data_IF_264045638262
#
_entry.id   IF_264045638262
#
_cell.length_a   1.000
_cell.length_b   1.000
_cell.length_c   1.000
_cell.angle_alpha   90.00
_cell.angle_beta   90.00
_cell.angle_gamma   90.00
#
_symmetry.space_group_name_H-M   'P 1'
#
loop_
_entity.id
_entity.type
_entity.pdbx_description
1 polymer ?
#
# COMPACT_ATOMS: atom_id res chain seq x y z
N UNK A 1 5.64 -5.81 6.41
CA UNK A 1 5.20 -4.45 6.38
C UNK A 1 6.37 -3.35 6.75
N UNK A 2 7.12 -2.65 5.72
CA UNK A 2 8.04 -2.03 6.05
C UNK A 2 7.58 -0.34 6.34
N UNK A 3 8.10 0.34 7.16
CA UNK A 3 7.45 1.63 7.62
C UNK A 3 8.94 2.09 8.66
N UNK A 4 8.39 3.50 8.02
CA UNK A 4 9.60 4.62 8.67
C UNK A 4 10.73 4.65 7.92
N UNK A 5 11.75 5.11 8.08
CA UNK A 5 13.48 5.20 7.50
C UNK A 5 13.89 4.00 7.74
N UNK A 6 13.15 3.13 7.14
CA UNK A 6 14.19 1.78 7.80
C UNK A 6 15.16 1.57 6.10
N UNK A 7 15.90 0.15 6.73
CA UNK A 7 16.80 -0.51 5.63
C UNK A 7 16.82 -1.71 5.93
N UNK A 8 17.01 -2.72 4.92
CA UNK A 8 17.19 -4.19 5.19
C UNK A 8 18.06 -4.11 3.83
N UNK A 9 18.98 -5.13 4.34
CA UNK A 9 19.49 -6.33 2.80
C UNK A 9 19.37 -7.26 3.15
N UNK A 10 18.63 -8.14 2.06
CA UNK A 10 18.17 -9.79 1.67
C UNK A 10 19.14 -9.84 1.31
N UNK A 11 19.20 -11.44 1.12
CA UNK A 11 20.11 -12.54 0.41
C UNK A 11 19.57 -12.19 -1.46
N UNK A 12 20.29 -13.70 -1.85
CA UNK A 12 19.40 -14.18 -3.33
C UNK A 12 18.78 -14.57 -2.91
N UNK A 13 18.77 -15.28 -2.08
CA UNK A 13 17.33 -16.62 -1.76
C UNK A 13 16.57 -15.94 -0.70
N UNK A 14 15.82 -14.40 -0.95
CA UNK A 14 14.95 -14.61 -0.37
C UNK A 14 13.78 -13.77 -1.84
N UNK A 15 13.32 -14.82 -2.25
CA UNK A 15 12.04 -14.70 -2.97
C UNK A 15 11.35 -13.47 -3.02
N UNK A 16 11.12 -12.80 -1.81
CA UNK A 16 10.09 -12.44 -1.84
C UNK A 16 10.73 -11.25 -2.06
N UNK A 17 11.93 -10.39 -1.42
CA UNK A 17 12.93 -9.63 -1.88
C UNK A 17 13.07 -9.42 -3.09
N UNK A 18 13.66 -10.32 -4.24
CA UNK A 18 13.77 -10.64 -5.44
C UNK A 18 12.74 -10.25 -6.17
N UNK A 19 11.30 -10.20 -5.84
CA UNK A 19 10.15 -9.58 -6.26
C UNK A 19 9.50 -8.59 -5.87
N UNK A 20 10.47 -8.04 -5.12
CA UNK A 20 9.95 -6.32 -4.54
C UNK A 20 8.74 -6.39 -3.86
N UNK A 21 8.56 -7.86 -3.10
CA UNK A 21 7.02 -7.51 -2.57
C UNK A 21 7.06 -6.28 -1.22
N UNK A 22 5.98 -6.03 -1.01
CA UNK A 22 5.30 -5.57 0.01
C UNK A 22 4.09 -5.78 0.58
N UNK A 23 3.81 -5.87 1.62
CA UNK A 23 2.44 -5.56 2.39
C UNK A 23 2.06 -4.54 2.13
N UNK A 24 2.51 -3.21 2.01
CA UNK A 24 1.48 -2.09 1.19
C UNK A 24 1.17 -1.95 -0.08
N UNK A 25 0.16 -1.51 0.11
CA UNK A 25 -0.19 -1.11 -1.87
C UNK A 25 0.80 -0.17 -3.03
N UNK A 26 1.75 -0.57 -3.41
CA UNK A 26 2.87 0.09 -3.66
C UNK A 26 2.53 -0.09 -5.13
N UNK A 27 2.65 1.41 -5.65
CA UNK A 27 2.69 1.02 -7.30
C UNK A 27 4.49 1.36 -7.98
N UNK A 28 4.68 1.17 -8.68
CA UNK A 28 5.81 2.07 -9.30
C UNK A 28 5.87 2.81 -9.59
N UNK A 29 7.08 4.21 -9.18
CA UNK A 29 7.40 5.27 -10.06
C UNK A 29 8.81 5.27 -10.66
N UNK A 30 8.42 6.14 -12.28
CA UNK A 30 9.89 6.57 -12.61
C UNK A 30 10.35 7.20 -11.79
N UNK A 31 12.02 7.14 -11.70
CA UNK A 31 13.18 7.39 -10.79
C UNK A 31 14.16 8.39 -11.90
N UNK A 32 13.77 7.97 -13.03
CA UNK A 32 14.88 8.09 -14.48
C UNK A 32 16.17 7.43 -13.75
N UNK A 33 16.27 5.93 -12.57
CA UNK A 33 17.69 5.40 -12.58
C UNK A 33 16.68 3.94 -12.36
N UNK A 34 17.86 3.59 -13.69
CA UNK A 34 17.30 1.52 -14.06
C UNK A 34 17.71 0.75 -12.89
N UNK A 35 18.78 1.62 -12.50
CA UNK A 35 19.44 0.31 -11.24
C UNK A 35 18.90 0.79 -10.16
N UNK A 36 17.71 1.39 -10.01
CA UNK A 36 16.67 1.35 -8.72
C UNK A 36 15.18 1.34 -8.93
N UNK A 37 14.46 0.48 -8.22
CA UNK A 37 13.27 0.39 -8.42
C UNK A 37 12.46 1.22 -7.63
N UNK A 38 12.12 2.19 -7.86
CA UNK A 38 11.28 2.62 -6.69
C UNK A 38 9.73 2.74 -6.80
N UNK A 39 9.43 2.81 -5.59
CA UNK A 39 8.00 2.19 -5.47
C UNK A 39 7.26 3.12 -4.31
N UNK A 40 6.16 3.68 -4.99
CA UNK A 40 5.17 4.72 -4.15
C UNK A 40 3.73 3.84 -3.78
N UNK A 41 3.81 4.44 -2.25
CA UNK A 41 2.22 4.09 -1.75
C UNK A 41 1.16 4.19 -2.29
N UNK A 42 0.40 3.77 -2.49
CA UNK A 42 -1.30 4.24 -2.82
C UNK A 42 -1.82 4.80 -1.91
N UNK A 43 -1.79 4.16 -0.20
CA UNK A 43 -2.83 4.48 0.27
C UNK A 43 -3.85 3.18 0.60
N UNK A 44 -4.95 3.15 1.03
CA UNK A 44 -5.95 2.24 1.33
C UNK A 44 -7.63 2.49 0.82
N UNK A 45 -8.18 2.00 0.43
CA UNK A 45 -9.28 2.04 0.59
C UNK A 45 -10.06 1.97 1.24
N UNK A 46 -11.22 2.58 1.95
CA UNK A 46 -11.92 2.53 3.43
C UNK A 46 -13.82 3.05 2.75
N UNK A 47 -14.15 2.11 4.14
CA UNK A 47 -15.79 2.98 3.44
C UNK A 47 -15.79 4.24 3.81
N UNK A 48 -16.25 5.26 3.60
CA UNK A 48 -17.36 6.53 3.40
C UNK A 48 -17.86 6.75 4.93
N UNK A 49 -18.81 5.56 5.39
CA UNK A 49 -19.12 5.52 6.71
C UNK A 49 -18.69 5.24 7.64
N UNK A 50 -17.08 5.14 7.81
CA UNK A 50 -16.19 4.52 9.00
C UNK A 50 -15.89 5.50 9.74
N UNK A 51 -16.42 6.38 9.25
CA UNK A 51 -16.03 7.77 10.40
C UNK A 51 -17.09 7.93 11.39
N UNK A 52 -18.53 7.25 11.37
CA UNK A 52 -19.52 7.27 12.15
C UNK A 52 -19.53 6.11 12.89
N UNK A 53 -18.75 6.04 13.96
CA UNK A 53 -18.54 5.21 14.87
C UNK A 53 -19.50 4.93 15.58
N UNK A 54 -20.54 4.26 15.04
CA UNK A 54 -22.06 3.74 15.96
C UNK A 54 -22.23 2.76 15.23
N UNK A 55 -22.01 1.45 15.41
CA UNK A 55 -22.78 -0.13 15.70
C UNK A 55 -22.92 -0.61 13.99
N UNK A 56 -22.12 -1.32 13.75
CA UNK A 56 -23.45 -2.58 13.07
C UNK A 56 -22.00 -4.02 13.61
N UNK A 57 -22.68 -3.79 15.20
CA UNK A 57 -22.71 -5.81 15.23
C UNK A 57 -20.79 -6.24 15.29
N UNK A 58 -20.23 -6.24 14.39
CA UNK A 58 -18.91 -6.94 13.90
C UNK A 58 -18.21 -6.23 13.67
N UNK A 59 -16.77 -5.72 14.49
CA UNK A 59 -16.25 -4.33 14.40
C UNK A 59 -15.12 -4.73 13.42
N UNK A 60 -15.52 -4.47 11.99
CA UNK A 60 -14.71 -5.11 10.85
C UNK A 60 -14.52 -4.03 10.14
N UNK A 61 -12.92 -3.19 10.75
CA UNK A 61 -12.66 -2.18 9.80
C UNK A 61 -12.39 -2.55 8.26
N UNK A 62 -13.29 -2.11 7.54
CA UNK A 62 -12.94 -2.33 6.15
C UNK A 62 -11.48 -1.62 5.28
N UNK A 63 -10.42 -2.39 4.83
CA UNK A 63 -9.48 -1.38 4.82
C UNK A 63 -8.93 -2.62 3.71
N UNK A 64 -9.58 -2.14 2.13
CA UNK A 64 -9.18 -2.97 1.17
C UNK A 64 -8.18 -2.34 0.40
N UNK A 65 -6.94 -3.37 -0.28
CA UNK A 65 -6.06 -3.32 -1.21
C UNK A 65 -6.42 -2.32 -2.44
N UNK A 66 -5.99 -1.11 -2.32
CA UNK A 66 -6.31 -0.33 -3.86
C UNK A 66 -5.81 -1.39 -4.84
N UNK A 67 -6.03 -1.42 -6.16
CA UNK A 67 -6.46 -2.25 -7.52
C UNK A 67 -4.49 -0.99 -7.54
N UNK A 68 -3.81 -1.62 -8.46
CA UNK A 68 -2.14 -1.28 -8.73
C UNK A 68 -2.54 -0.20 -9.81
N UNK A 69 -2.99 -0.83 -10.87
CA UNK A 69 -3.75 -0.20 -12.00
C UNK A 69 -4.88 1.11 -12.03
N UNK A 70 -4.13 2.29 -12.29
CA UNK A 70 -4.84 3.42 -12.50
C UNK A 70 -6.32 3.20 -12.92
N UNK A 71 -6.67 2.73 -13.86
CA UNK A 71 -7.69 2.82 -14.53
C UNK A 71 -9.11 1.31 -13.65
N UNK A 72 -8.42 0.29 -13.00
CA UNK A 72 -9.30 -0.08 -12.33
C UNK A 72 -9.22 0.58 -10.66
N UNK A 73 -8.06 0.87 -10.34
CA UNK A 73 -8.80 1.88 -9.48
C UNK A 73 -9.33 3.07 -9.06
N UNK A 74 -9.55 3.43 -10.26
CA UNK A 74 -10.59 4.53 -10.76
C UNK A 74 -12.36 3.75 -10.31
N UNK A 75 -11.98 2.40 -11.41
CA UNK A 75 -13.27 1.71 -10.71
C UNK A 75 -13.74 1.53 -9.57
N UNK A 76 -12.96 1.29 -8.85
CA UNK A 76 -12.68 0.48 -7.25
C UNK A 76 -13.62 1.54 -6.46
N UNK A 77 -12.84 3.02 -6.94
CA UNK A 77 -13.63 4.14 -6.12
C UNK A 77 -15.04 3.85 -6.12
N UNK A 78 -15.79 4.95 -5.63
CA UNK A 78 -17.66 4.80 -5.64
C UNK A 78 -18.48 3.37 -5.64
N UNK A 79 -17.53 2.41 -5.64
CA UNK A 79 -18.38 1.02 -5.53
C UNK A 79 -19.11 0.41 -4.17
N UNK A 80 -19.65 0.25 -3.98
CA UNK A 80 -20.62 -0.31 -2.42
C UNK A 80 -19.44 -1.04 -1.73
N UNK A 81 -19.81 -0.30 -0.29
CA UNK A 81 -18.61 -1.55 0.41
C UNK A 81 -18.97 -3.00 0.48
N UNK A 82 -18.33 -3.65 0.86
CA UNK A 82 -18.36 -4.92 0.73
C UNK A 82 -18.94 -5.84 2.10
N UNK A 83 -18.98 -4.61 3.13
CA UNK A 83 -19.73 -5.33 4.31
C UNK A 83 -20.91 -5.35 4.06
N UNK A 84 -21.69 -6.52 4.50
CA UNK A 84 -23.20 -6.81 4.63
C UNK A 84 -24.00 -5.60 5.21
N UNK A 85 -25.08 -4.99 4.96
CA UNK A 85 -25.69 -4.18 5.52
C UNK A 85 -25.46 -2.68 5.39
N UNK A 86 -24.03 -2.46 4.80
CA UNK A 86 -23.47 -1.12 4.40
C UNK A 86 -24.23 -0.57 3.34
N UNK A 87 -24.71 1.03 3.63
CA UNK A 87 -24.73 1.43 2.99
C UNK A 87 -23.81 2.66 1.74
N UNK A 88 -22.16 2.51 2.73
CA UNK A 88 -21.17 3.33 2.34
C UNK A 88 -20.94 2.77 1.27
N UNK A 89 -19.89 3.88 0.29
CA UNK A 89 -19.09 3.71 -0.49
C UNK A 89 -17.36 3.19 -0.23
N UNK A 90 -16.81 2.77 -1.06
CA UNK A 90 -15.38 2.63 -1.14
C UNK A 90 -14.84 4.19 -1.61
N UNK A 91 -14.03 4.88 -0.74
CA UNK A 91 -13.27 5.65 -1.12
C UNK A 91 -11.41 5.41 -0.46
N UNK A 92 -10.80 5.99 -1.71
CA UNK A 92 -9.00 5.97 -1.22
C UNK A 92 -8.94 7.14 -0.16
N UNK A 93 -8.26 6.60 0.54
CA UNK A 93 -7.41 7.35 1.55
C UNK A 93 -5.94 7.36 0.75
N UNK A 94 -5.30 8.21 0.28
CA UNK A 94 -3.90 8.43 -0.55
C UNK A 94 -2.91 8.14 1.15
N UNK A 95 -1.88 7.87 0.65
CA UNK A 95 -0.98 8.12 1.96
C UNK A 95 -0.21 9.33 1.11
N UNK A 96 -0.13 10.06 2.80
CA UNK A 96 1.00 11.39 2.39
C UNK A 96 1.80 11.59 3.46
N UNK A 97 2.82 10.12 4.32
CA UNK A 97 2.84 9.58 5.51
C UNK A 97 4.61 10.49 5.02
N UNK A 98 4.72 11.14 3.40
CA UNK A 98 6.67 11.92 3.70
C UNK A 98 6.46 12.75 3.48
N UNK A 99 6.30 14.01 4.65
CA UNK A 99 6.00 15.10 3.96
C UNK A 99 5.10 15.82 3.06
N UNK A 100 3.46 15.07 3.13
CA UNK A 100 2.50 15.32 2.28
C UNK A 100 2.81 14.33 1.37
N UNK A 101 3.88 13.79 0.89
CA UNK A 101 3.77 12.63 -0.11
C UNK A 101 3.66 11.74 0.40
N UNK A 102 3.59 10.63 -0.64
CA UNK A 102 3.43 9.39 -0.12
C UNK A 102 4.92 8.46 -0.01
N UNK A 103 4.60 7.43 0.52
CA UNK A 103 5.96 6.93 1.26
C UNK A 103 6.56 6.04 0.49
N UNK A 104 7.76 5.91 0.14
CA UNK A 104 8.29 5.20 -0.75
C UNK A 104 9.27 4.20 -0.65
N UNK A 105 9.30 3.46 -1.27
CA UNK A 105 10.39 1.98 -0.82
C UNK A 105 10.81 2.08 -2.46
N UNK A 106 12.53 2.10 -2.29
CA UNK A 106 13.57 1.74 -2.95
C UNK A 106 14.56 0.54 -2.77
N UNK A 107 14.51 0.12 -4.08
CA UNK A 107 14.76 -1.55 -4.17
C UNK A 107 15.97 -1.21 -5.10
N UNK A 108 17.57 -2.30 -4.82
CA UNK A 108 18.40 -2.04 -5.64
C UNK A 108 19.23 -3.78 -5.57
N UNK A 109 19.45 -4.05 -6.69
CA UNK A 109 19.98 -5.55 -6.72
C UNK A 109 21.73 -5.30 -7.24
N UNK A 110 22.52 -5.98 -6.08
CA UNK A 110 23.75 -5.72 -6.46
C UNK A 110 24.48 -6.49 -5.83
N UNK A 111 25.60 -7.36 -6.69
CA UNK A 111 26.53 -8.36 -6.12
C UNK A 111 25.37 -9.51 -5.58
N UNK A 112 24.09 -10.32 -5.79
CA UNK A 112 23.59 -11.09 -5.79
C UNK A 112 22.50 -10.31 -4.36
N UNK A 113 22.75 -9.33 -3.72
CA UNK A 113 21.98 -8.89 -2.71
C UNK A 113 20.54 -8.04 -3.02
N UNK A 114 19.72 -8.24 -2.09
CA UNK A 114 18.37 -7.01 -2.66
C UNK A 114 18.65 -5.81 -1.84
N UNK A 115 18.65 -4.67 -1.83
CA UNK A 115 18.85 -3.39 -0.92
C UNK A 115 17.28 -3.25 -0.50
N UNK A 116 16.90 -2.44 0.27
CA UNK A 116 15.83 -2.02 0.23
C UNK A 116 16.12 -0.62 0.89
N UNK A 117 15.30 0.14 0.95
CA UNK A 117 14.80 1.52 1.56
C UNK A 117 13.43 1.88 1.67
N UNK A 118 12.91 2.45 2.94
CA UNK A 118 11.83 2.54 3.15
C UNK A 118 11.83 3.89 3.13
N UNK A 119 11.38 4.63 3.18
CA UNK A 119 10.66 6.62 3.24
C UNK A 119 9.81 7.54 3.51
N UNK A 120 9.74 7.34 5.29
CA UNK A 120 8.32 8.41 5.46
C UNK A 120 7.30 6.98 6.22
N UNK A 121 6.54 7.57 6.89
CA UNK A 121 5.58 7.02 8.10
C UNK A 121 4.20 6.89 7.79
N UNK A 122 3.75 4.96 7.11
CA UNK A 122 2.45 5.72 6.95
C UNK A 122 1.26 6.33 7.41
N UNK A 123 0.70 6.96 7.33
CA UNK A 123 -0.48 7.87 7.56
C UNK A 123 -2.08 7.17 7.48
N UNK A 124 -1.85 5.53 7.00
CA UNK A 124 -3.13 5.25 6.74
C UNK A 124 -3.10 3.24 7.33
N UNK A 125 -4.40 2.83 7.54
CA UNK A 125 -4.14 1.52 8.41
C UNK A 125 -3.40 0.70 7.12
N UNK A 126 -3.58 -0.54 7.33
CA UNK A 126 -2.49 -1.61 6.70
C UNK A 126 -3.54 -1.81 5.88
N UNK A 127 -3.45 -2.14 4.57
CA UNK A 127 -4.74 -2.42 3.32
C UNK A 127 -4.42 -3.97 3.50
N UNK A 128 -6.00 -4.66 3.14
CA UNK A 128 -5.54 -6.22 2.90
C UNK A 128 -4.32 -7.06 2.42
N UNK A 129 -4.22 -7.61 2.88
CA UNK A 129 -2.76 -8.60 1.72
C UNK A 129 -2.95 -8.94 0.39
N UNK A 130 -1.76 -9.03 -0.49
CA UNK A 130 -2.47 -9.74 -1.93
C UNK A 130 -3.20 -10.71 -1.57
N UNK A 131 -4.28 -11.17 -2.01
CA UNK A 131 -4.87 -12.10 -2.32
C UNK A 131 -3.83 -12.87 -3.22
N UNK A 132 -3.17 -14.28 -2.53
CA UNK A 132 -2.37 -14.66 -3.63
C UNK A 132 -3.24 -15.64 -4.40
#
# INVERSE_FOLDING_TARGET
WPDGYRHFVYGADDDRAQTHQSGWAMRNTNNHDSSRLKKSCLGVMLCSNNNNNNNYNNNTLVNIRPFICDKARSKQKGTPCPTRGCRGILVQRKCSGHAGKPVTHVWRCVGGFVYFQCKGFHDHPRPQPKSS
#
